data_IF_007436407536
#
_entry.id   IF_007436407536
#
_cell.length_a   1.000
_cell.length_b   1.000
_cell.length_c   1.000
_cell.angle_alpha   90.00
_cell.angle_beta   90.00
_cell.angle_gamma   90.00
#
_symmetry.space_group_name_H-M   'P 1'
#
loop_
_entity.id
_entity.type
_entity.pdbx_description
1 polymer ?
#
# COMPACT_ATOMS: atom_id res chain seq x y z
N UNK A 1 -25.02 -12.99 -18.64
CA UNK A 1 -24.49 -12.21 -17.28
C UNK A 1 -23.40 -12.74 -16.55
N UNK A 2 -23.35 -14.25 -16.83
CA UNK A 2 -22.05 -14.76 -15.61
C UNK A 2 -21.20 -14.58 -16.40
N UNK A 3 -21.17 -15.49 -17.68
CA UNK A 3 -19.97 -15.54 -18.46
C UNK A 3 -18.84 -13.98 -18.38
N UNK A 4 -19.74 -12.86 -18.48
CA UNK A 4 -19.34 -11.53 -18.45
C UNK A 4 -18.35 -11.00 -17.05
N UNK A 5 -18.90 -11.65 -16.49
CA UNK A 5 -17.88 -11.35 -14.81
C UNK A 5 -16.95 -12.12 -14.77
N UNK A 6 -16.95 -13.74 -14.92
CA UNK A 6 -16.08 -13.96 -14.94
C UNK A 6 -14.44 -13.79 -16.08
N UNK A 7 -15.06 -13.42 -17.10
CA UNK A 7 -14.97 -12.40 -18.43
C UNK A 7 -13.82 -11.47 -17.68
N UNK A 8 -14.41 -10.26 -16.91
CA UNK A 8 -13.59 -9.47 -16.52
C UNK A 8 -13.33 -9.72 -15.26
N UNK A 9 -13.04 -10.91 -14.23
CA UNK A 9 -12.44 -11.24 -13.70
C UNK A 9 -10.73 -10.96 -14.36
N UNK A 10 -10.74 -12.07 -15.28
CA UNK A 10 -9.52 -12.26 -15.91
C UNK A 10 -8.93 -10.72 -16.25
N UNK A 11 -9.27 -9.58 -16.54
CA UNK A 11 -8.88 -8.42 -17.23
C UNK A 11 -8.40 -7.74 -15.55
N UNK A 12 -9.16 -7.76 -14.29
CA UNK A 12 -8.50 -8.03 -13.19
C UNK A 12 -7.20 -8.26 -12.97
N UNK A 13 -7.11 -9.59 -12.82
CA UNK A 13 -5.78 -10.45 -13.10
C UNK A 13 -4.96 -9.56 -13.74
N UNK A 14 -4.94 -9.51 -15.12
CA UNK A 14 -3.82 -8.65 -15.57
C UNK A 14 -3.54 -7.27 -15.38
N UNK A 15 -4.57 -6.77 -14.82
CA UNK A 15 -4.18 -4.83 -14.32
C UNK A 15 -3.55 -5.53 -13.12
N UNK A 16 -3.52 -6.82 -12.05
CA UNK A 16 -2.97 -6.79 -11.02
C UNK A 16 -1.47 -6.74 -11.29
N UNK A 17 -1.37 -7.78 -12.08
CA UNK A 17 0.13 -8.38 -13.20
C UNK A 17 1.02 -7.43 -13.76
N UNK A 18 0.39 -6.38 -14.26
CA UNK A 18 0.86 -5.06 -14.54
C UNK A 18 1.06 -4.25 -13.57
N UNK A 19 0.46 -3.97 -12.82
CA UNK A 19 0.60 -3.45 -11.02
C UNK A 19 2.09 -3.71 -10.80
N UNK A 20 2.37 -5.15 -10.49
CA UNK A 20 3.23 -5.74 -9.86
C UNK A 20 4.37 -5.33 -11.19
N UNK A 21 4.76 -5.90 -12.24
CA UNK A 21 5.74 -5.72 -12.99
C UNK A 21 6.28 -4.22 -12.97
N UNK A 22 5.60 -3.04 -13.62
CA UNK A 22 5.78 -1.76 -13.39
C UNK A 22 5.95 -0.58 -12.53
N UNK A 23 5.01 -1.44 -11.56
CA UNK A 23 4.60 -0.43 -10.02
C UNK A 23 6.25 -0.73 -9.03
N UNK A 24 6.00 -1.91 -8.95
CA UNK A 24 7.11 -2.60 -8.23
C UNK A 24 7.93 -3.31 -8.53
N UNK A 25 8.34 -2.57 -9.94
CA UNK A 25 9.93 -3.30 -10.69
C UNK A 25 9.97 -4.39 -10.60
N UNK A 26 8.93 -5.94 -10.46
CA UNK A 26 8.77 -6.99 -11.07
C UNK A 26 9.52 -7.72 -11.78
N UNK A 27 9.85 -6.85 -12.75
CA UNK A 27 10.11 -7.28 -14.28
C UNK A 27 11.57 -6.46 -14.30
N UNK A 28 12.13 -5.93 -13.73
CA UNK A 28 13.53 -4.99 -13.25
C UNK A 28 14.73 -6.26 -12.58
N UNK A 29 14.29 -7.24 -11.98
CA UNK A 29 15.21 -8.23 -11.12
C UNK A 29 16.16 -8.40 -11.83
N UNK A 30 17.18 -8.11 -11.93
CA UNK A 30 18.39 -8.82 -12.77
C UNK A 30 19.52 -9.06 -11.79
N UNK A 31 19.49 -10.03 -10.97
CA UNK A 31 20.43 -10.52 -10.05
C UNK A 31 20.85 -11.56 -10.11
N UNK A 32 22.68 -11.77 -10.27
CA UNK A 32 23.20 -13.21 -11.24
C UNK A 32 22.96 -14.29 -10.66
N UNK A 33 22.17 -14.32 -9.18
CA UNK A 33 21.93 -15.24 -8.16
C UNK A 33 20.71 -15.74 -8.15
N UNK A 34 20.07 -16.82 -8.91
CA UNK A 34 18.72 -17.39 -8.21
C UNK A 34 18.06 -17.37 -7.20
N UNK A 35 19.07 -17.91 -6.25
CA UNK A 35 17.92 -17.70 -5.05
C UNK A 35 17.78 -16.08 -4.49
N UNK A 36 18.96 -15.16 -4.51
CA UNK A 36 18.52 -13.66 -4.33
C UNK A 36 17.52 -13.33 -5.27
N UNK A 37 17.49 -14.00 -6.76
CA UNK A 37 16.47 -13.33 -7.66
C UNK A 37 14.82 -14.02 -7.04
N UNK A 38 14.86 -15.00 -6.85
CA UNK A 38 13.58 -14.89 -5.91
C UNK A 38 12.96 -14.47 -4.49
N UNK A 39 13.82 -14.48 -3.72
CA UNK A 39 14.24 -13.73 -2.80
C UNK A 39 13.29 -11.99 -2.65
N UNK A 40 14.35 -11.83 -3.41
CA UNK A 40 13.61 -9.98 -3.75
C UNK A 40 12.34 -10.04 -4.88
N UNK A 41 11.95 -11.28 -5.83
CA UNK A 41 10.60 -11.67 -6.21
C UNK A 41 9.49 -11.74 -5.11
N UNK A 42 9.95 -12.29 -3.75
CA UNK A 42 9.31 -13.13 -2.76
C UNK A 42 8.87 -11.23 -2.09
N UNK A 43 9.86 -10.57 -1.84
CA UNK A 43 10.25 -8.96 -1.35
C UNK A 43 8.56 -8.32 -2.07
N UNK A 44 8.88 -8.10 -3.06
CA UNK A 44 8.23 -7.68 -4.13
C UNK A 44 6.99 -8.07 -4.11
N UNK A 45 6.42 -9.44 -4.14
CA UNK A 45 4.84 -10.01 -4.15
C UNK A 45 4.67 -9.40 -2.58
N UNK A 46 5.11 -9.51 -1.38
CA UNK A 46 4.91 -8.54 -0.21
C UNK A 46 4.80 -7.52 0.21
N UNK A 47 5.39 -6.53 -0.30
CA UNK A 47 5.15 -5.17 -0.35
C UNK A 47 3.79 -4.91 -1.52
N UNK A 48 3.56 -5.81 -2.48
CA UNK A 48 2.51 -5.61 -3.36
C UNK A 48 1.43 -6.02 -2.49
N UNK A 49 1.24 -7.08 -1.91
CA UNK A 49 -0.05 -7.43 -1.00
C UNK A 49 -0.27 -6.98 0.12
N UNK A 50 0.82 -6.09 0.90
CA UNK A 50 0.76 -4.74 1.98
C UNK A 50 0.49 -3.75 1.13
N UNK A 51 0.59 -3.51 0.26
CA UNK A 51 -0.39 -2.01 -0.50
C UNK A 51 -1.90 -2.47 -1.02
N UNK A 52 -1.85 -3.19 -1.51
CA UNK A 52 -3.03 -3.96 -2.31
C UNK A 52 -4.17 -3.87 -0.55
N UNK A 53 -3.58 -4.48 0.57
CA UNK A 53 -4.53 -4.16 1.95
C UNK A 53 -4.68 -3.25 2.53
N UNK A 54 -4.02 -2.25 2.13
CA UNK A 54 -3.75 -0.61 2.89
C UNK A 54 -4.68 -0.14 2.04
N UNK A 55 -4.73 -0.57 0.70
CA UNK A 55 -5.47 0.30 -0.15
C UNK A 55 -7.10 -0.12 0.04
N UNK A 56 -7.33 -1.26 0.56
CA UNK A 56 -8.92 -1.78 0.48
C UNK A 56 -8.83 -1.48 2.15
N UNK A 57 -8.34 -1.80 2.88
CA UNK A 57 -8.92 -1.83 4.71
C UNK A 57 -9.03 -0.29 4.49
N UNK A 58 -7.73 0.73 3.92
CA UNK A 58 -7.87 2.19 4.74
C UNK A 58 -8.39 3.08 3.54
N UNK A 59 -8.72 2.87 1.96
CA UNK A 59 -9.46 3.85 1.25
C UNK A 59 -10.22 3.48 0.71
N UNK A 60 -11.25 2.56 1.37
CA UNK A 60 -12.49 1.84 0.55
C UNK A 60 -14.32 2.88 1.41
N UNK A 61 -13.75 3.92 2.80
CA UNK A 61 -14.02 4.29 3.20
C UNK A 61 -14.92 5.44 2.50
N UNK A 62 -15.83 5.65 2.67
CA UNK A 62 -16.54 6.71 1.55
C UNK A 62 -16.07 8.59 2.21
N UNK A 63 -15.30 8.28 3.73
CA UNK A 63 -14.93 9.59 3.71
C UNK A 63 -13.55 10.22 3.65
N UNK A 64 -12.71 9.23 2.15
CA UNK A 64 -11.25 9.52 2.16
C UNK A 64 -11.66 9.87 0.39
N UNK A 65 -12.77 9.38 -0.09
CA UNK A 65 -12.58 9.36 -1.92
C UNK A 65 -13.62 11.09 -1.95
N UNK A 66 -13.41 11.74 -2.02
CA UNK A 66 -14.31 12.59 -3.48
C UNK A 66 -15.51 11.64 -4.33
N UNK A 67 -14.88 10.53 -4.64
CA UNK A 67 -15.56 9.96 -5.67
C UNK A 67 -15.43 8.10 -5.48
N UNK A 68 -16.51 7.70 -4.54
CA UNK A 68 -16.38 6.34 -4.02
C UNK A 68 -16.55 5.21 -4.68
N UNK A 69 -15.99 5.36 -6.46
CA UNK A 69 -16.29 4.24 -7.29
C UNK A 69 -14.46 4.48 -7.77
N UNK A 70 -13.71 4.93 -7.82
CA UNK A 70 -12.35 5.46 -8.42
C UNK A 70 -11.30 4.97 -7.31
N UNK A 71 -11.49 4.01 -7.64
CA UNK A 71 -9.78 2.91 -6.93
C UNK A 71 -8.49 3.40 -7.81
N UNK A 72 -7.61 4.46 -7.09
CA UNK A 72 -6.11 4.51 -7.33
C UNK A 72 -5.60 3.39 -7.67
N UNK A 73 -4.61 3.63 -8.43
CA UNK A 73 -3.47 2.21 -8.75
C UNK A 73 -2.66 2.90 -7.87
N UNK A 74 -1.88 1.17 -7.22
CA UNK A 74 -0.83 1.73 -6.50
C UNK A 74 0.10 2.69 -6.74
N UNK A 75 1.23 2.85 -7.98
CA UNK A 75 1.70 3.81 -8.38
C UNK A 75 1.08 5.44 -8.04
N UNK A 76 -0.49 5.58 -8.00
CA UNK A 76 -0.77 6.82 -7.85
C UNK A 76 -1.12 7.04 -6.38
N UNK A 77 -1.30 5.88 -5.70
CA UNK A 77 -1.21 5.74 -4.61
C UNK A 77 0.67 5.95 -3.56
N UNK A 78 1.30 5.39 -4.05
CA UNK A 78 2.91 5.73 -3.80
C UNK A 78 2.87 7.57 -4.07
N UNK A 79 2.80 7.83 -5.23
CA UNK A 79 2.45 9.49 -5.44
C UNK A 79 2.32 10.50 -4.31
N UNK A 80 0.86 9.85 -4.16
CA UNK A 80 0.05 10.94 -3.18
C UNK A 80 0.28 10.53 -1.71
N UNK A 81 1.00 9.28 -1.36
CA UNK A 81 1.29 9.15 0.16
C UNK A 81 2.48 9.47 0.31
N UNK A 82 3.52 8.67 -0.07
CA UNK A 82 4.87 8.65 0.17
C UNK A 82 5.48 9.53 -0.64
N UNK A 83 5.77 10.40 -1.72
CA UNK A 83 6.12 11.07 -2.17
C UNK A 83 6.17 12.65 -1.54
N UNK A 84 5.77 12.94 0.00
CA UNK A 84 6.09 13.77 0.30
C UNK A 84 6.79 13.96 1.95
N UNK A 85 7.57 15.79 1.32
CA UNK A 85 8.54 15.90 2.76
C UNK A 85 8.45 15.97 3.77
N UNK A 86 8.98 14.73 4.53
CA UNK A 86 8.81 15.02 5.79
C UNK A 86 9.85 15.05 6.76
N UNK A 87 10.28 15.11 8.17
CA UNK A 87 11.19 15.54 8.98
C UNK A 87 10.99 14.49 10.30
N UNK A 88 11.95 14.05 10.83
CA UNK A 88 11.45 13.58 12.55
C UNK A 88 11.82 14.71 13.34
N UNK A 89 10.96 15.30 14.44
CA UNK A 89 11.28 15.73 15.38
C UNK A 89 11.44 15.00 16.81
N UNK A 90 12.17 14.76 17.84
CA UNK A 90 12.44 14.22 18.92
C UNK A 90 11.52 15.28 19.95
N UNK A 91 11.08 14.62 20.78
CA UNK A 91 10.03 15.63 21.88
C UNK A 91 10.16 15.07 23.08
N UNK A 92 11.08 15.00 23.52
CA UNK A 92 11.58 13.78 24.84
C UNK A 92 11.42 12.63 24.29
N UNK A 93 10.78 11.99 24.84
CA UNK A 93 10.50 9.94 24.36
C UNK A 93 9.91 9.95 23.38
N UNK A 94 9.09 10.79 22.97
CA UNK A 94 8.71 10.57 21.93
C UNK A 94 9.26 11.29 20.57
N UNK A 95 8.97 10.14 19.06
CA UNK A 95 9.20 10.71 18.01
C UNK A 95 8.27 11.17 17.07
N UNK A 96 8.32 12.18 17.12
CA UNK A 96 7.17 12.96 15.93
C UNK A 96 7.68 13.23 14.61
N UNK A 97 6.57 12.88 13.54
CA UNK A 97 7.25 13.18 12.16
C UNK A 97 6.22 13.72 11.66
N UNK A 98 6.86 15.24 11.24
CA UNK A 98 5.94 16.47 10.56
C UNK A 98 6.27 16.09 8.82
N UNK A 99 4.92 16.07 8.08
CA UNK A 99 4.49 16.18 6.73
C UNK A 99 4.60 17.28 6.17
N UNK A 100 5.61 17.66 5.40
CA UNK A 100 4.29 18.58 4.43
C UNK A 100 3.70 18.16 3.56
N UNK A 101 2.27 18.43 4.24
CA UNK A 101 0.99 18.26 2.86
C UNK A 101 0.39 19.80 2.76
N UNK A 102 -0.03 19.71 1.59
CA UNK A 102 -1.06 20.98 1.33
C UNK A 102 -1.96 20.72 1.81
N UNK A 103 -2.51 22.23 2.40
CA UNK A 103 -3.70 22.32 3.29
C UNK A 103 -4.74 21.74 2.56
N UNK A 104 -5.24 21.82 1.48
CA UNK A 104 -6.28 21.15 0.94
C UNK A 104 -6.36 19.40 0.87
N UNK A 105 -5.33 18.92 1.02
CA UNK A 105 -4.72 17.39 1.55
C UNK A 105 -4.76 17.21 2.94
N UNK A 106 -4.88 17.57 3.90
CA UNK A 106 -4.80 17.41 5.13
C UNK A 106 -5.70 16.87 5.83
N UNK A 107 -7.01 16.98 5.33
CA UNK A 107 -8.05 16.52 5.81
C UNK A 107 -8.15 14.82 5.55
N UNK A 108 -8.02 14.89 3.97
CA UNK A 108 -7.50 12.87 3.67
C UNK A 108 -6.24 12.47 4.12
N UNK A 109 -5.44 12.84 4.27
CA UNK A 109 -4.42 12.62 5.60
C UNK A 109 -4.76 11.72 7.07
N UNK A 110 -5.38 12.99 7.48
CA UNK A 110 -5.54 13.10 9.15
C UNK A 110 -7.04 12.04 9.36
N UNK A 111 -8.18 12.09 8.00
CA UNK A 111 -8.79 11.10 8.31
C UNK A 111 -8.02 9.25 7.44
N UNK A 112 -7.28 9.02 6.46
CA UNK A 112 -6.41 8.03 6.53
C UNK A 112 -5.57 7.84 8.04
N UNK A 113 -4.94 8.31 8.83
CA UNK A 113 -4.51 8.57 9.70
C UNK A 113 -5.44 7.50 10.95
N UNK A 114 -6.47 8.28 11.24
CA UNK A 114 -7.46 7.85 12.16
C UNK A 114 -8.15 6.43 11.60
N UNK A 115 -8.30 6.21 10.90
CA UNK A 115 -8.93 4.79 10.19
C UNK A 115 -7.62 3.99 9.98
N UNK A 116 -6.69 4.09 9.83
CA UNK A 116 -4.98 3.40 9.71
C UNK A 116 -5.33 2.48 11.94
N UNK A 117 -5.31 3.57 12.39
CA UNK A 117 -5.14 3.31 13.95
C UNK A 117 -6.57 2.56 14.02
N UNK A 118 -7.40 2.54 13.54
CA UNK A 118 -8.62 1.78 13.86
C UNK A 118 -8.80 0.39 13.20
N UNK A 119 -7.78 0.47 12.40
CA UNK A 119 -7.19 -1.14 11.68
C UNK A 119 -7.22 -2.14 12.65
N UNK A 120 -7.73 -3.09 12.93
CA UNK A 120 -7.85 -4.08 13.90
C UNK A 120 -7.08 -5.30 12.68
N UNK A 121 -5.71 -5.73 12.57
CA UNK A 121 -5.16 -6.80 11.87
C UNK A 121 -5.80 -8.12 12.60
N UNK A 122 -6.83 -9.06 11.95
CA UNK A 122 -6.64 -10.56 12.38
C UNK A 122 -5.57 -11.45 13.03
N UNK A 123 -4.38 -10.79 12.85
CA UNK A 123 -2.98 -11.69 13.01
C UNK A 123 -2.52 -10.98 14.25
N UNK A 124 -2.71 -11.15 15.79
CA UNK A 124 -1.95 -11.04 16.44
C UNK A 124 -0.33 -11.71 16.43
N UNK A 125 0.80 -10.97 15.92
CA UNK A 125 1.87 -11.48 15.81
C UNK A 125 2.59 -11.81 17.35
N UNK A 126 2.65 -12.98 18.06
CA UNK A 126 2.97 -13.08 19.42
C UNK A 126 4.42 -13.26 19.09
N UNK A 127 5.70 -12.65 19.67
CA UNK A 127 6.67 -12.53 19.26
C UNK A 127 7.45 -13.65 20.12
N UNK A 128 7.77 -15.07 19.55
CA UNK A 128 8.05 -16.52 20.00
C UNK A 128 9.58 -15.57 20.29
N UNK A 129 9.91 -15.26 21.21
CA UNK A 129 11.56 -15.51 21.99
C UNK A 129 11.44 -15.73 22.93
N UNK A 130 11.55 -17.71 22.89
CA UNK A 130 12.11 -18.22 23.95
C UNK A 130 13.74 -18.07 23.59
N UNK A 131 14.30 -17.55 24.73
CA UNK A 131 15.85 -17.70 24.86
C UNK A 131 15.90 -19.10 25.95
#
# INVERSE_FOLDING_TARGET
AELWRLYRGRADCENRIKELKYDFGGENLNLRNFWATEAALLAVMMTYNLMSLSRRGVMISNAVSDKPDVQHTLKTLRYKLFTKAAYITNDGRKKMINMAVAMQHCNWFEGLWDKSKSLDFPVKFKPVFSL
#
